data_IF_513112935351
#
_entry.id   IF_513112935351
#
_cell.length_a   1.000
_cell.length_b   1.000
_cell.length_c   1.000
_cell.angle_alpha   90.00
_cell.angle_beta   90.00
_cell.angle_gamma   90.00
#
_symmetry.space_group_name_H-M   'P 1'
#
loop_
_entity.id
_entity.type
_entity.pdbx_description
1 polymer ?
#
# COMPACT_ATOMS: atom_id res chain seq x y z
N UNK A 1 6.52 18.78 1.04
CA UNK A 1 8.07 17.70 1.45
C UNK A 1 7.71 16.32 1.87
N UNK A 2 7.20 16.28 2.74
CA UNK A 2 7.11 14.85 3.46
C UNK A 2 6.46 13.28 2.11
N UNK A 3 5.78 13.65 1.35
CA UNK A 3 5.35 12.91 0.52
C UNK A 3 6.65 12.23 -0.38
N UNK A 4 7.27 13.45 -1.21
CA UNK A 4 8.41 12.99 -1.99
C UNK A 4 9.76 11.62 -1.29
N UNK A 5 9.23 11.80 0.27
CA UNK A 5 10.56 10.82 1.08
C UNK A 5 9.56 9.34 1.15
N UNK A 6 7.96 9.14 1.42
CA UNK A 6 7.29 8.91 1.62
C UNK A 6 6.90 7.67 -0.10
N UNK A 7 7.38 8.57 -1.09
CA UNK A 7 7.87 7.98 -2.25
C UNK A 7 8.78 6.84 -2.49
N UNK A 8 9.76 7.62 -1.95
CA UNK A 8 11.14 6.73 -1.59
C UNK A 8 11.11 5.50 -1.14
N UNK A 9 10.39 5.42 0.25
CA UNK A 9 9.93 5.00 0.96
C UNK A 9 9.46 3.63 0.35
N UNK A 10 8.32 3.72 -0.46
CA UNK A 10 7.46 3.21 -1.08
C UNK A 10 8.46 2.46 -2.03
N UNK A 11 9.34 2.87 -2.79
CA UNK A 11 9.92 2.40 -3.59
C UNK A 11 10.80 1.22 -3.67
N UNK A 12 11.50 1.87 -2.28
CA UNK A 12 12.39 0.66 -1.89
C UNK A 12 11.54 -0.76 -1.57
N UNK A 13 10.48 -0.45 -1.03
CA UNK A 13 9.34 -0.86 -0.07
C UNK A 13 8.98 -2.21 -1.50
N UNK A 14 8.26 -1.90 -2.65
CA UNK A 14 8.14 -2.66 -4.13
C UNK A 14 9.13 -3.23 -4.52
N UNK A 15 9.91 -2.39 -4.99
CA UNK A 15 11.61 -3.05 -5.64
C UNK A 15 12.57 -3.23 -5.15
N UNK A 16 12.21 -3.89 -3.53
CA UNK A 16 13.33 -4.60 -2.84
C UNK A 16 14.52 -5.02 -4.29
N UNK A 17 15.66 -4.72 -4.30
CA UNK A 17 16.46 -5.89 -5.02
C UNK A 17 16.64 -5.31 -6.34
N UNK A 18 16.05 -4.08 -6.67
CA UNK A 18 15.73 -3.79 -8.02
C UNK A 18 16.86 -2.53 -8.22
N UNK A 19 18.30 -2.57 -9.22
CA UNK A 19 19.35 -1.89 -9.88
C UNK A 19 18.88 -0.28 -9.88
N UNK A 20 17.75 -0.58 -10.49
CA UNK A 20 17.01 0.38 -12.01
C UNK A 20 15.27 0.01 -11.65
N UNK A 21 14.76 1.30 -11.37
CA UNK A 21 13.45 1.39 -11.30
C UNK A 21 13.13 2.39 -12.65
N UNK A 22 12.66 2.09 -13.58
CA UNK A 22 11.69 2.89 -14.77
C UNK A 22 10.93 3.85 -14.30
N UNK A 23 11.00 5.03 -15.23
CA UNK A 23 10.01 6.07 -15.10
C UNK A 23 8.77 5.82 -15.05
N UNK A 24 7.63 5.04 -15.34
CA UNK A 24 6.57 4.60 -15.60
C UNK A 24 6.69 4.09 -14.61
N UNK A 25 7.27 2.91 -13.75
CA UNK A 25 7.34 2.37 -12.47
C UNK A 25 6.97 3.58 -11.60
N UNK A 26 8.26 4.46 -11.42
CA UNK A 26 8.18 5.43 -10.53
C UNK A 26 6.47 6.64 -10.72
N UNK A 27 6.18 6.73 -11.17
CA UNK A 27 5.16 7.32 -11.69
C UNK A 27 3.86 6.18 -11.21
N UNK A 28 3.57 5.55 -11.49
CA UNK A 28 2.86 4.06 -11.32
C UNK A 28 2.62 4.48 -9.74
N UNK A 29 4.04 4.26 -8.73
CA UNK A 29 4.26 4.22 -7.41
C UNK A 29 3.46 5.28 -6.62
N UNK A 30 4.11 6.82 -7.28
CA UNK A 30 3.58 7.95 -6.56
C UNK A 30 2.07 7.71 -6.64
N UNK A 31 1.38 7.26 -7.94
CA UNK A 31 -0.12 7.14 -7.84
C UNK A 31 -0.83 6.24 -7.27
N UNK A 32 -0.03 5.25 -6.70
CA UNK A 32 -0.87 4.47 -5.97
C UNK A 32 -0.48 4.53 -4.81
N UNK A 33 0.38 5.68 -4.44
CA UNK A 33 0.84 6.11 -2.65
C UNK A 33 0.02 7.46 -2.68
N UNK A 34 -0.81 8.04 -4.04
CA UNK A 34 -1.89 9.05 -3.74
C UNK A 34 -2.97 8.61 -3.30
N UNK A 35 -3.35 7.29 -3.77
CA UNK A 35 -4.44 6.34 -3.34
C UNK A 35 -4.37 6.31 -2.39
N UNK A 36 -3.31 5.53 -1.74
CA UNK A 36 -3.19 4.98 -0.41
C UNK A 36 -3.44 6.25 0.56
N UNK A 37 -2.84 7.41 0.32
CA UNK A 37 -2.89 8.42 1.07
C UNK A 37 -4.45 8.90 1.68
N UNK A 38 -5.45 9.11 0.60
CA UNK A 38 -6.73 9.22 -0.30
C UNK A 38 -7.45 7.76 1.16
N UNK A 39 -7.37 6.83 0.85
CA UNK A 39 -7.87 5.96 1.33
C UNK A 39 -7.57 5.89 3.22
N UNK A 40 -6.67 5.54 3.47
CA UNK A 40 -6.19 6.10 4.98
C UNK A 40 -6.54 7.30 5.56
N UNK A 41 -6.54 8.24 4.92
CA UNK A 41 -7.41 9.78 5.22
C UNK A 41 -8.89 9.49 5.88
N UNK A 42 -9.73 8.53 4.60
CA UNK A 42 -10.91 8.96 4.79
C UNK A 42 -11.21 7.31 5.92
N UNK A 43 -10.46 6.91 6.29
CA UNK A 43 -10.42 5.52 7.48
C UNK A 43 -10.28 6.47 9.16
N UNK A 44 -9.47 6.97 8.75
CA UNK A 44 -9.07 7.96 10.04
C UNK A 44 -9.91 9.04 10.44
N UNK A 45 -10.10 9.50 9.57
CA UNK A 45 -11.37 10.64 9.35
C UNK A 45 -10.78 12.29 9.91
N UNK A 46 -11.34 12.57 11.62
CA UNK A 46 -10.42 13.46 12.08
C UNK A 46 -9.56 13.14 13.06
N UNK A 47 -9.51 11.42 13.29
CA UNK A 47 -8.52 11.29 14.44
C UNK A 47 -7.13 11.40 14.59
N UNK A 48 -6.65 11.22 15.59
CA UNK A 48 -4.99 11.76 15.89
C UNK A 48 -4.41 10.33 15.65
N UNK A 49 -3.86 10.12 14.39
CA UNK A 49 -2.65 8.71 14.50
C UNK A 49 -1.17 9.53 14.71
N UNK A 50 -0.42 8.66 15.33
CA UNK A 50 1.01 8.96 15.42
C UNK A 50 1.48 9.00 14.24
N UNK A 51 2.30 10.26 13.23
CA UNK A 51 3.10 10.24 11.72
C UNK A 51 3.41 8.76 11.49
N UNK A 52 4.39 8.14 12.14
CA UNK A 52 5.08 7.08 11.76
C UNK A 52 3.99 5.84 11.58
N UNK A 53 2.67 5.69 12.23
CA UNK A 53 1.92 4.59 11.66
C UNK A 53 1.16 5.21 10.84
N UNK A 54 0.78 5.91 10.57
CA UNK A 54 -0.15 6.51 9.47
C UNK A 54 0.88 6.62 8.07
N UNK A 55 2.64 6.89 8.32
CA UNK A 55 2.67 6.32 7.36
C UNK A 55 3.28 5.23 6.81
N UNK A 56 3.26 4.15 7.89
CA UNK A 56 3.64 2.59 7.72
C UNK A 56 2.15 2.32 7.13
N UNK A 57 0.83 2.84 7.43
CA UNK A 57 -0.25 2.26 6.83
C UNK A 57 -0.43 2.64 5.22
N UNK A 58 0.33 4.04 4.97
CA UNK A 58 -0.22 4.34 3.47
C UNK A 58 1.23 3.54 2.84
N UNK A 59 1.87 2.97 3.22
CA UNK A 59 3.06 2.37 2.74
C UNK A 59 2.54 1.07 2.54
N UNK A 60 1.94 0.26 3.28
CA UNK A 60 1.68 -1.11 3.14
C UNK A 60 0.35 -0.95 2.39
N UNK A 61 -1.27 -0.23 2.49
CA UNK A 61 -1.56 0.21 0.92
C UNK A 61 -1.22 0.57 -0.03
N UNK A 62 -0.12 1.48 -0.42
CA UNK A 62 0.52 1.93 -1.58
C UNK A 62 1.40 0.44 -2.14
N UNK A 63 1.73 -0.35 -1.26
CA UNK A 63 1.84 -1.87 -1.96
C UNK A 63 1.38 -2.78 -2.30
N UNK A 64 0.10 -2.98 -1.84
CA UNK A 64 -1.27 -3.34 -2.44
C UNK A 64 -1.56 -3.19 -3.52
N UNK A 65 -2.20 -1.72 -3.31
CA UNK A 65 -1.92 -1.25 -4.76
C UNK A 65 -1.27 -1.35 -5.77
N UNK A 66 0.04 -1.41 -5.97
CA UNK A 66 0.77 -1.94 -6.34
C UNK A 66 0.79 -3.53 -7.36
N UNK A 67 1.05 -4.13 -6.14
CA UNK A 67 0.90 -5.50 -6.70
C UNK A 67 -0.19 -5.94 -7.55
N UNK A 68 -1.67 -5.43 -7.15
CA UNK A 68 -2.66 -5.75 -7.98
C UNK A 68 -2.47 -5.22 -9.70
N UNK A 69 -1.66 -4.28 -10.02
CA UNK A 69 -1.44 -4.48 -11.14
C UNK A 69 -1.01 -5.37 -12.10
N UNK A 70 0.00 -6.51 -11.54
CA UNK A 70 0.58 -7.73 -11.73
C UNK A 70 -1.01 -8.75 -12.02
N UNK A 71 -1.70 -8.27 -10.84
CA UNK A 71 -3.25 -9.37 -10.81
C UNK A 71 -4.03 -8.35 -11.21
N UNK A 72 -4.97 -7.80 -12.72
CA UNK A 72 -6.15 -7.41 -12.85
C UNK A 72 -7.14 -8.65 -12.72
N UNK A 73 -7.09 -9.58 -12.67
CA UNK A 73 -8.39 -10.74 -12.00
C UNK A 73 -8.20 -11.18 -10.58
N UNK A 74 -7.13 -10.52 -10.08
CA UNK A 74 -6.98 -10.98 -8.33
C UNK A 74 -5.82 -12.23 -8.36
N UNK A 75 -5.66 -12.42 -9.62
CA UNK A 75 -4.49 -13.52 -9.60
C UNK A 75 -3.13 -13.25 -10.02
N UNK A 76 -1.95 -12.94 -9.75
CA UNK A 76 -0.79 -12.98 -9.93
C UNK A 76 -0.70 -13.90 -11.34
N UNK A 77 -0.06 -12.85 -12.32
CA UNK A 77 0.72 -13.52 -13.40
C UNK A 77 1.88 -14.23 -13.26
N UNK A 78 2.76 -14.23 -11.86
CA UNK A 78 3.73 -14.91 -11.38
C UNK A 78 3.10 -15.90 -10.77
N UNK A 79 3.00 -17.14 -11.33
CA UNK A 79 2.63 -18.39 -10.24
C UNK A 79 3.61 -18.24 -9.17
N UNK A 80 3.74 -19.03 -8.02
CA UNK A 80 4.57 -19.09 -7.00
C UNK A 80 5.08 -20.59 -7.60
N UNK A 81 6.79 -20.99 -7.05
CA UNK A 81 7.59 -21.48 -7.87
C UNK A 81 7.21 -22.84 -7.70
N UNK A 82 5.93 -23.54 -7.24
CA UNK A 82 5.30 -24.44 -7.19
C UNK A 82 4.08 -24.17 -8.42
N UNK A 83 3.99 -23.29 -9.33
CA UNK A 83 2.56 -23.27 -10.22
C UNK A 83 1.32 -22.88 -9.33
N UNK A 84 1.72 -22.56 -7.87
CA UNK A 84 0.21 -22.00 -7.30
C UNK A 84 -0.03 -20.79 -7.80
N UNK A 85 -1.19 -20.47 -7.80
CA UNK A 85 -2.27 -18.84 -7.71
C UNK A 85 -1.68 -18.07 -6.93
N UNK A 86 -0.90 -17.10 -6.82
CA UNK A 86 -0.69 -15.98 -5.96
C UNK A 86 -2.09 -14.93 -5.76
N UNK A 87 -3.06 -15.12 -4.52
CA UNK A 87 -3.99 -14.56 -4.82
C UNK A 87 -3.81 -12.78 -4.28
N UNK A 88 -3.66 -12.06 -4.69
CA UNK A 88 -3.91 -10.58 -4.16
C UNK A 88 -4.79 -10.07 -3.63
N UNK A 89 -4.79 -9.45 -2.32
CA UNK A 89 -5.68 -9.21 -1.54
C UNK A 89 -6.87 -8.19 -2.40
N UNK A 90 -8.60 -8.90 -2.06
CA UNK A 90 -9.47 -7.93 -3.06
C UNK A 90 -10.05 -6.52 -2.11
N UNK A 91 -9.41 -6.15 -1.19
CA UNK A 91 -9.40 -5.37 -0.42
C UNK A 91 -7.81 -4.35 -0.25
N UNK A 92 -7.41 -3.13 -0.22
CA UNK A 92 -6.25 -2.54 -0.50
C UNK A 92 -5.91 -2.40 1.09
N UNK A 93 -6.89 -1.83 1.66
CA UNK A 93 -6.94 -1.63 2.68
C UNK A 93 -6.69 -2.67 4.30
N UNK A 94 -6.39 -4.09 3.67
CA UNK A 94 -6.62 -5.10 4.73
C UNK A 94 -5.82 -5.30 6.00
N UNK A 95 -3.95 -4.64 5.04
CA UNK A 95 -3.19 -4.51 6.08
C UNK A 95 -2.98 -3.60 6.90
N UNK A 96 -3.90 -1.90 6.52
CA UNK A 96 -3.88 -0.88 7.48
C UNK A 96 -4.98 -0.66 8.77
N UNK A 97 -5.91 -1.76 7.93
CA UNK A 97 -7.08 -1.95 9.58
C UNK A 97 -6.12 -2.53 10.73
N UNK A 98 -5.47 -3.68 10.66
CA UNK A 98 -5.03 -3.86 12.14
C UNK A 98 -4.15 -2.91 12.86
N UNK A 99 -2.94 -2.00 11.87
CA UNK A 99 -2.61 -1.16 12.15
C UNK A 99 -3.17 0.38 12.63
N UNK A 100 -4.22 0.65 12.23
CA UNK A 100 -4.81 1.57 12.76
C UNK A 100 -6.05 1.26 13.46
N UNK A 101 -6.57 0.36 13.90
CA UNK A 101 -7.51 0.32 15.04
C UNK A 101 -7.52 0.50 16.34
N UNK A 102 -5.87 0.45 16.89
CA UNK A 102 -5.45 1.32 18.52
C UNK A 102 -6.36 2.24 18.04
N UNK A 103 -6.13 3.21 17.01
CA UNK A 103 -6.34 4.66 17.39
C UNK A 103 -7.70 5.04 17.11
N UNK A 104 -8.96 4.12 16.11
CA UNK A 104 -9.65 4.77 15.70
C UNK A 104 -10.58 4.23 16.87
N UNK A 105 -11.59 5.47 16.86
CA UNK A 105 -12.61 5.36 18.07
C UNK A 105 -13.39 4.31 17.81
N UNK A 106 -13.21 3.43 18.54
CA UNK A 106 -14.07 2.10 18.74
C UNK A 106 -15.56 1.99 18.27
N UNK A 107 -15.73 2.27 17.62
CA UNK A 107 -17.10 2.09 16.67
C UNK A 107 -17.29 0.85 16.99
N UNK A 108 -18.81 0.89 17.68
CA UNK A 108 -19.09 -0.61 17.95
C UNK A 108 -19.72 -1.05 16.55
N UNK A 109 -19.47 -2.55 16.62
CA UNK A 109 -19.67 -2.85 15.46
C UNK A 109 -20.79 -3.39 15.50
#
# INVERSE_FOLDING_TARGET
>A
MASAELVARLTVYVKAGATHVDAADEAFISECLSEAEALVAALVGTTEVPAAVLDRARIEVGSELYNRRAAPNGISQFAAADGSAIRVARDPMVAAYPILAPFLPVGFA
#
